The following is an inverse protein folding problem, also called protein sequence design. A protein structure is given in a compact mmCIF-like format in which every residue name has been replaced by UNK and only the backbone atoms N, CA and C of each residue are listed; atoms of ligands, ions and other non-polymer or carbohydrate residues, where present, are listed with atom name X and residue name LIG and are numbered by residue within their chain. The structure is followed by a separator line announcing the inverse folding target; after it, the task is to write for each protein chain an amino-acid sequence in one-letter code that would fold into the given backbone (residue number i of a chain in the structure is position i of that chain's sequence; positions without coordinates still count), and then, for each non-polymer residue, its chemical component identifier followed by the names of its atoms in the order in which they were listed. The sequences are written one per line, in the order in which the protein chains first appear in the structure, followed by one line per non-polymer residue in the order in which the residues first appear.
data_IF_773490023715
#
_entry.id   IF_773490023715
#
_cell.length_a   1.000
_cell.length_b   1.000
_cell.length_c   1.000
_cell.angle_alpha   90.00
_cell.angle_beta   90.00
_cell.angle_gamma   90.00
#
_symmetry.space_group_name_H-M   'P 1'
#
loop_
_entity.id
_entity.type
_entity.pdbx_description
1 polymer ?
#
# COMPACT_ATOMS: atom_id res chain seq x y z
N UNK A 1 -12.76 23.00 2.40
CA UNK A 1 -13.03 21.27 2.54
C UNK A 1 -12.95 20.72 3.78
N UNK A 2 -13.94 20.72 4.42
CA UNK A 2 -14.27 20.10 6.08
C UNK A 2 -13.57 18.22 5.49
N UNK A 3 -12.90 17.94 6.66
CA UNK A 3 -12.80 16.64 6.28
C UNK A 3 -13.68 15.63 7.75
N UNK A 4 -14.56 14.90 6.84
CA UNK A 4 -15.71 14.37 7.36
C UNK A 4 -14.78 13.15 8.38
N UNK A 5 -13.62 13.16 8.53
CA UNK A 5 -13.09 12.22 9.29
C UNK A 5 -14.06 11.53 10.27
N UNK A 6 -14.61 12.32 11.40
CA UNK A 6 -15.46 11.98 12.63
C UNK A 6 -16.88 11.06 12.13
N UNK A 7 -17.35 11.70 11.57
CA UNK A 7 -18.57 10.65 10.59
C UNK A 7 -17.94 9.54 10.13
N UNK A 8 -17.18 9.42 9.38
CA UNK A 8 -16.74 7.92 8.48
C UNK A 8 -16.36 7.55 9.61
N UNK A 9 -15.81 8.02 10.63
CA UNK A 9 -15.21 6.80 12.02
C UNK A 9 -16.40 6.18 12.45
N UNK A 10 -17.41 6.92 12.85
CA UNK A 10 -18.65 6.78 13.29
C UNK A 10 -19.35 5.15 12.56
N UNK A 11 -19.43 5.47 11.09
CA UNK A 11 -20.20 4.87 10.32
C UNK A 11 -19.47 3.47 10.33
N UNK A 12 -18.43 3.92 10.02
CA UNK A 12 -17.28 2.64 9.78
C UNK A 12 -17.13 1.53 11.25
N UNK A 13 -17.22 2.69 12.40
CA UNK A 13 -17.31 1.62 13.69
C UNK A 13 -18.45 0.99 13.99
N UNK A 14 -19.42 1.40 12.95
CA UNK A 14 -21.05 0.83 13.28
C UNK A 14 -21.09 -0.71 12.46
N UNK A 15 -20.46 -0.44 10.99
CA UNK A 15 -20.23 -1.23 9.92
C UNK A 15 -19.47 -2.71 10.25
N UNK A 16 -18.58 -2.26 11.24
CA UNK A 16 -17.21 -3.36 11.87
C UNK A 16 -17.73 -4.04 12.88
N UNK A 17 -18.94 -3.07 13.97
CA UNK A 17 -19.85 -4.14 14.70
C UNK A 17 -21.40 -5.15 13.90
N UNK A 18 -21.55 -4.65 13.01
CA UNK A 18 -22.57 -5.06 12.25
C UNK A 18 -21.48 -6.61 11.32
N UNK A 19 -20.44 -6.25 11.10
CA UNK A 19 -19.95 -7.04 10.21
C UNK A 19 -18.20 -7.68 10.80
N UNK A 20 -17.88 -8.09 12.14
CA UNK A 20 -16.53 -8.13 12.87
C UNK A 20 -15.52 -8.78 11.54
N UNK A 21 -15.97 -9.50 10.77
CA UNK A 21 -15.06 -10.32 9.98
C UNK A 21 -15.22 -9.45 8.19
N UNK A 22 -15.73 -8.36 8.14
CA UNK A 22 -15.26 -7.56 6.94
C UNK A 22 -14.41 -7.02 7.01
N UNK A 23 -13.17 -7.32 6.70
CA UNK A 23 -11.60 -7.15 6.61
C UNK A 23 -11.49 -6.17 5.61
N UNK A 24 -12.02 -5.41 4.89
CA UNK A 24 -12.13 -4.63 4.01
C UNK A 24 -12.44 -3.09 5.01
N UNK A 25 -13.87 -3.02 5.14
CA UNK A 25 -14.15 -1.99 6.66
C UNK A 25 -13.44 -2.00 7.41
N UNK A 26 -13.08 -2.62 8.16
CA UNK A 26 -11.52 -2.98 9.20
C UNK A 26 -10.38 -1.78 8.36
N UNK A 27 -10.08 -2.28 7.67
CA UNK A 27 -8.90 -1.76 7.27
C UNK A 27 -9.61 -0.21 6.34
N UNK A 28 -10.65 0.13 5.87
CA UNK A 28 -11.28 1.18 5.97
C UNK A 28 -11.42 2.31 7.07
N UNK A 29 -11.69 1.52 7.96
CA UNK A 29 -12.10 2.50 9.31
C UNK A 29 -10.12 2.56 9.84
N UNK A 30 -9.42 1.84 10.16
CA UNK A 30 -8.03 2.03 10.37
C UNK A 30 -7.48 3.40 9.42
N UNK A 31 -7.62 3.58 8.17
CA UNK A 31 -7.23 4.54 7.27
C UNK A 31 -7.51 5.92 7.48
N UNK A 32 -9.14 5.70 7.92
CA UNK A 32 -9.91 7.01 8.71
C UNK A 32 -9.53 7.40 9.76
N UNK A 33 -9.39 6.55 10.79
CA UNK A 33 -8.44 6.57 11.56
C UNK A 33 -7.57 7.44 11.83
N UNK A 34 -6.38 6.69 11.12
CA UNK A 34 -5.10 6.90 10.49
C UNK A 34 -5.13 8.50 9.87
N UNK A 35 -5.65 8.80 9.24
CA UNK A 35 -6.40 10.70 8.74
C UNK A 35 -6.96 11.34 10.07
N UNK A 36 -7.29 10.79 10.60
CA UNK A 36 -7.78 11.63 12.09
C UNK A 36 -6.71 11.77 12.78
N UNK A 37 -5.61 11.05 12.81
CA UNK A 37 -4.25 11.34 13.70
C UNK A 37 -4.32 10.07 14.97
N UNK A 38 -5.38 9.42 14.61
CA UNK A 38 -5.55 8.36 15.61
C UNK A 38 -4.97 7.12 15.42
N UNK A 39 -3.73 6.82 15.27
CA UNK A 39 -2.51 6.10 15.10
C UNK A 39 -2.57 4.97 15.97
N UNK A 40 -2.63 4.60 16.94
CA UNK A 40 -2.69 3.67 18.00
C UNK A 40 -4.08 2.84 17.47
N UNK A 41 -5.20 3.37 17.14
CA UNK A 41 -6.83 3.00 17.03
C UNK A 41 -6.49 2.46 15.56
N UNK A 42 -6.15 3.05 14.41
CA UNK A 42 -5.73 2.73 13.49
C UNK A 42 -4.81 1.37 13.05
N UNK A 43 -4.08 0.83 13.58
CA UNK A 43 -2.90 0.35 13.68
C UNK A 43 -3.88 -0.89 14.26
N UNK A 44 -4.50 -1.04 15.32
CA UNK A 44 -5.12 -1.97 16.08
C UNK A 44 -6.43 -2.33 14.29
N UNK A 45 -7.20 -1.71 14.14
CA UNK A 45 -7.92 -1.90 13.42
C UNK A 45 -7.19 -2.63 12.36
N UNK A 46 -6.20 -2.21 11.75
CA UNK A 46 -5.30 -3.16 10.46
C UNK A 46 -4.52 -4.90 10.79
N UNK A 47 -4.36 -4.28 12.25
CA UNK A 47 -3.92 -6.56 12.75
C UNK A 47 -5.24 -7.13 13.06
N UNK A 48 -6.33 -6.47 13.17
CA UNK A 48 -7.74 -7.00 13.30
C UNK A 48 -7.97 -7.55 11.78
N UNK A 49 -7.69 -6.66 11.07
CA UNK A 49 -7.99 -6.93 9.68
C UNK A 49 -6.78 -8.61 9.04
N UNK A 50 -5.54 -7.42 9.24
CA UNK A 50 -4.61 -8.44 9.02
C UNK A 50 -5.01 -10.21 9.49
N UNK A 51 -5.58 -10.54 10.48
CA UNK A 51 -6.04 -11.70 10.74
C UNK A 51 -6.58 -12.49 10.19
N UNK A 52 -7.94 -11.52 9.29
CA UNK A 52 -9.00 -12.11 8.65
C UNK A 52 -8.61 -12.24 7.02
N UNK A 53 -7.49 -12.05 6.43
CA UNK A 53 -7.12 -12.14 4.87
C UNK A 53 -5.71 -11.56 5.11
N UNK A 54 -5.25 -12.59 3.84
CA UNK A 54 -4.23 -12.51 3.40
C UNK A 54 -3.61 -11.78 2.45
N UNK A 55 -4.55 -10.43 2.13
CA UNK A 55 -4.47 -9.47 1.34
C UNK A 55 -2.98 -8.46 1.41
N UNK A 56 -1.89 -8.57 0.63
CA UNK A 56 -0.91 -7.60 0.57
C UNK A 56 -1.08 -6.31 0.91
N UNK A 57 -2.51 -5.62 0.46
CA UNK A 57 -2.35 -4.36 0.75
C UNK A 57 -3.25 -4.06 2.47
N UNK A 58 -3.79 -4.70 3.11
CA UNK A 58 -3.74 -5.02 4.46
C UNK A 58 -2.42 -4.76 5.36
N UNK A 59 -1.11 -5.45 4.57
CA UNK A 59 -0.24 -5.59 5.74
C UNK A 59 0.94 -4.24 5.03
N UNK A 60 0.07 -3.56 3.90
CA UNK A 60 0.90 -2.03 3.01
C UNK A 60 0.32 -1.30 4.42
N UNK A 61 -1.13 -1.41 4.29
CA UNK A 61 -1.66 -0.54 5.26
C UNK A 61 -1.11 -0.24 6.58
N UNK A 62 -1.12 -1.59 7.57
CA UNK A 62 -0.39 -1.87 8.75
C UNK A 62 0.89 -1.36 9.05
N UNK A 63 2.02 -1.54 8.08
CA UNK A 63 3.10 -1.23 8.12
C UNK A 63 3.52 0.44 7.77
N UNK A 64 2.46 1.14 7.15
CA UNK A 64 2.56 2.80 7.00
C UNK A 64 1.66 2.96 8.26
N UNK A 65 1.06 2.43 8.57
CA UNK A 65 0.46 3.20 10.31
C UNK A 65 1.86 2.72 11.23
N UNK A 66 2.13 1.56 11.19
CA UNK A 66 3.52 1.69 11.96
C UNK A 66 4.34 2.40 11.77
N UNK A 67 4.94 3.01 10.36
CA UNK A 67 5.82 3.84 10.07
C UNK A 67 5.21 5.31 10.52
N UNK A 68 4.52 5.73 10.40
CA UNK A 68 3.71 7.27 11.05
C UNK A 68 3.41 7.04 12.18
N UNK A 69 3.69 6.26 12.88
CA UNK A 69 3.51 5.99 14.58
C UNK A 69 4.94 5.93 14.71
N UNK A 70 6.08 6.38 14.39
CA UNK A 70 7.40 6.16 14.30
C UNK A 70 7.71 4.70 14.94
N UNK A 71 6.97 3.74 14.54
CA UNK A 71 7.46 2.40 14.98
C UNK A 71 7.98 1.68 13.35
N UNK A 72 9.03 2.60 13.54
CA UNK A 72 9.78 2.29 12.07
C UNK A 72 10.07 0.54 12.12
N UNK A 73 10.88 0.30 13.12
CA UNK A 73 11.31 -1.24 13.21
C UNK A 73 10.10 -2.26 12.70
N UNK A 74 8.99 -2.11 13.02
CA UNK A 74 7.54 -2.60 12.95
C UNK A 74 7.16 -2.60 11.32
N UNK A 75 7.27 -1.84 10.86
CA UNK A 75 6.91 -1.11 9.43
C UNK A 75 7.78 -1.97 8.20
N UNK A 76 9.66 -1.57 8.54
CA UNK A 76 10.08 -3.04 8.17
C UNK A 76 9.76 -4.36 8.12
N UNK A 77 9.97 -4.47 9.38
CA UNK A 77 9.94 -6.09 9.55
C UNK A 77 8.31 -6.70 8.18
N UNK A 78 6.94 -5.85 8.71
CA UNK A 78 6.25 -5.44 7.08
C UNK A 78 6.62 -5.73 6.10
N UNK A 79 7.36 -4.61 5.46
CA UNK A 79 7.81 -4.57 4.44
C UNK A 79 8.42 -5.70 3.68
N UNK A 80 9.33 -6.24 4.45
CA UNK A 80 9.87 -7.68 4.28
C UNK A 80 9.35 -8.88 4.21
N UNK A 81 8.49 -8.98 5.03
CA UNK A 81 7.41 -10.17 4.77
C UNK A 81 6.66 -9.73 3.49
N UNK A 82 6.44 -8.22 3.02
CA UNK A 82 5.95 -8.51 1.74
C UNK A 82 6.56 -8.41 0.40
N UNK A 83 7.99 -8.14 0.58
CA UNK A 83 9.01 -8.75 -0.31
C UNK A 83 8.42 -10.49 -0.66
N UNK A 84 8.93 -10.92 0.47
CA UNK A 84 8.98 -12.65 0.43
C UNK A 84 7.74 -12.90 -0.05
N UNK A 85 6.71 -12.73 0.24
CA UNK A 85 5.27 -12.54 -0.50
C UNK A 85 5.54 -12.12 -2.10
N UNK A 86 6.13 -11.20 -2.19
CA UNK A 86 6.29 -10.80 -3.53
C UNK A 86 7.20 -12.08 -4.58
N UNK A 87 7.78 -12.71 -3.84
CA UNK A 87 8.66 -13.92 -4.20
C UNK A 87 7.33 -15.06 -4.35
N UNK A 88 6.55 -15.43 -4.17
CA UNK A 88 5.30 -16.21 -3.87
C UNK A 88 4.06 -15.72 -4.66
N UNK A 89 3.70 -14.85 -4.80
CA UNK A 89 2.37 -14.53 -5.52
C UNK A 89 2.72 -12.95 -5.83
N UNK A 90 1.84 -12.29 -6.90
CA UNK A 90 1.74 -11.18 -7.27
C UNK A 90 1.74 -10.30 -5.93
N UNK A 91 2.15 -8.89 -5.85
CA UNK A 91 1.88 -8.12 -4.78
C UNK A 91 2.03 -6.34 -5.87
N UNK A 92 0.70 -6.02 -5.27
CA UNK A 92 1.17 -4.69 -6.77
C UNK A 92 2.24 -3.91 -6.09
N UNK A 93 2.72 -3.09 -6.98
CA UNK A 93 3.75 -2.22 -6.83
C UNK A 93 2.84 -0.86 -5.91
N UNK A 94 1.64 -0.70 -5.93
CA UNK A 94 1.02 0.86 -5.07
C UNK A 94 0.88 -0.01 -3.62
N UNK A 95 1.21 -1.41 -3.59
CA UNK A 95 0.92 -1.46 -1.55
C UNK A 95 2.59 -1.67 -1.10
N UNK A 96 3.87 -1.27 -2.30
CA UNK A 96 5.42 -1.09 -1.34
C UNK A 96 5.05 0.65 -1.49
N UNK A 97 5.05 1.56 -2.59
CA UNK A 97 4.68 2.44 -2.63
C UNK A 97 4.51 3.22 -1.49
N UNK A 98 2.91 2.78 -0.87
CA UNK A 98 2.42 3.12 0.64
C UNK A 98 3.69 3.30 1.28
N UNK A 99 4.27 2.29 1.56
CA UNK A 99 5.32 1.78 2.67
C UNK A 99 6.40 2.45 2.56
N UNK A 100 6.94 2.51 1.28
CA UNK A 100 8.00 3.35 1.14
C UNK A 100 8.29 5.02 1.27
N UNK A 101 6.63 5.72 1.37
CA UNK A 101 6.53 6.86 1.38
C UNK A 101 6.13 7.05 2.63
N UNK A 102 5.81 6.08 3.66
CA UNK A 102 5.25 6.62 5.09
C UNK A 102 6.81 6.02 5.68
N UNK A 103 8.14 5.45 5.35
CA UNK A 103 9.20 5.17 5.64
C UNK A 103 9.90 6.52 5.11
N UNK A 104 9.79 7.35 4.73
CA UNK A 104 10.41 8.64 3.98
C UNK A 104 11.39 7.85 2.71
N UNK A 105 11.24 7.26 2.27
CA UNK A 105 12.18 6.27 0.79
C UNK A 105 11.91 6.78 -0.43
N UNK A 106 11.36 8.12 -0.57
CA UNK A 106 10.94 8.97 -1.27
C UNK A 106 11.30 8.13 -2.87
N UNK A 107 12.58 8.21 -3.42
CA UNK A 107 13.40 7.19 -4.23
C UNK A 107 12.09 6.31 -4.89
N UNK A 108 12.69 5.08 -3.82
CA UNK A 108 11.76 3.88 -3.85
C UNK A 108 10.50 4.23 -3.76
N UNK A 109 9.89 5.08 -3.76
CA UNK A 109 7.85 5.59 -3.39
C UNK A 109 7.84 5.68 -4.85
N UNK A 110 8.83 6.81 -5.65
CA UNK A 110 8.65 6.84 -6.87
C UNK A 110 8.16 5.87 -7.89
N UNK A 111 9.31 5.34 -7.71
CA UNK A 111 9.89 4.18 -8.64
C UNK A 111 8.36 2.51 -8.53
N UNK A 112 8.39 2.83 -7.07
CA UNK A 112 6.84 2.13 -7.28
C UNK A 112 5.48 2.90 -7.89
N UNK A 113 5.68 3.59 -7.43
CA UNK A 113 4.33 4.03 -8.11
C UNK A 113 4.33 4.67 -9.82
N UNK A 114 5.87 4.62 -10.44
CA UNK A 114 5.67 4.76 -11.85
C UNK A 114 5.23 3.28 -12.31
N UNK A 115 6.18 2.40 -11.39
CA UNK A 115 5.86 0.76 -11.84
C UNK A 115 4.08 0.63 -11.65
N UNK A 116 3.36 1.19 -10.49
CA UNK A 116 1.61 0.29 -10.23
C UNK A 116 1.09 1.29 -11.90
N UNK A 117 1.74 2.95 -11.94
CA UNK A 117 1.08 3.10 -13.26
C UNK A 117 0.99 2.72 -14.33
N UNK A 118 2.52 2.22 -14.88
CA UNK A 118 2.87 0.99 -16.11
C UNK A 118 2.02 0.19 -16.08
N UNK A 119 1.49 -0.71 -14.74
CA UNK A 119 0.59 -1.71 -14.77
C UNK A 119 -0.66 -1.24 -15.02
N UNK A 120 -0.99 -0.37 -14.90
CA UNK A 120 -2.38 0.11 -14.70
C UNK A 120 -3.00 0.85 -16.03
N UNK A 121 -1.81 1.64 -16.53
CA UNK A 121 -2.14 2.48 -18.31
C UNK A 121 -2.01 1.44 -19.21
N UNK A 122 -1.36 0.72 -19.07
CA UNK A 122 -0.66 -0.19 -20.41
C UNK A 122 -1.82 -1.60 -20.83
N UNK A 123 -2.90 -0.92 -21.59
CA UNK A 123 -3.15 -2.14 -22.72
C UNK A 123 -2.39 -2.69 -23.44
N UNK A 124 -1.16 -2.72 -23.75
CA UNK A 124 -0.33 -2.93 -24.35
C UNK A 124 0.82 -3.88 -23.26
N UNK A 125 0.56 -4.05 -22.42
CA UNK A 125 1.30 -5.40 -21.33
C UNK A 125 0.51 -6.85 -21.69
N UNK A 126 -0.73 -6.65 -21.97
CA UNK A 126 -1.52 -8.03 -22.46
C UNK A 126 -1.12 -7.72 -24.06
N UNK A 127 -0.89 -7.25 -24.35
CA UNK A 127 -0.50 -7.66 -26.37
C UNK A 127 1.14 -8.13 -26.25
N UNK A 128 1.81 -6.80 -25.50
CA UNK A 128 3.23 -7.30 -25.76
C UNK A 128 4.43 -8.53 -25.02
N UNK A 129 3.71 -9.48 -24.32
CA UNK A 129 4.13 -10.71 -24.12
C UNK A 129 3.89 -11.36 -25.78
N UNK A 130 3.20 -10.74 -26.95
CA UNK A 130 3.53 -11.37 -27.88
C UNK A 130 4.51 -10.68 -29.07
N UNK A 131 4.90 -9.45 -28.42
CA UNK A 131 5.90 -8.18 -29.06
C UNK A 131 7.02 -7.98 -27.95
N UNK A 132 7.73 -8.79 -27.67
CA UNK A 132 8.92 -8.97 -27.19
C UNK A 132 10.06 -8.43 -28.09
N UNK A 133 9.70 -7.71 -29.63
CA UNK A 133 10.31 -7.89 -30.96
C UNK A 133 10.74 -6.84 -31.35
N UNK A 134 10.03 -5.41 -30.99
CA UNK A 134 10.45 -3.77 -31.66
C UNK A 134 10.66 -3.08 -30.35
N UNK A 135 12.26 -2.47 -30.74
CA UNK A 135 12.46 -1.54 -30.33
C UNK A 135 13.02 -0.63 -28.79
N UNK A 136 14.28 -0.69 -28.60
CA UNK A 136 15.26 0.02 -28.27
C UNK A 136 14.59 1.58 -28.38
N UNK A 137 14.25 2.07 -26.97
CA UNK A 137 14.54 3.07 -26.33
C UNK A 137 14.62 3.64 -25.10
N UNK A 138 14.07 2.80 -24.29
CA UNK A 138 14.15 3.06 -23.24
C UNK A 138 16.10 3.28 -22.33
N UNK A 139 16.98 3.16 -22.76
CA UNK A 139 18.27 3.04 -22.67
C UNK A 139 19.15 4.57 -22.26
N UNK A 140 18.49 5.73 -22.89
CA UNK A 140 18.67 6.54 -23.17
C UNK A 140 18.67 7.63 -22.35
N UNK A 141 17.74 7.50 -20.92
CA UNK A 141 17.61 8.48 -19.79
C UNK A 141 18.07 8.07 -18.61
N UNK A 142 19.21 7.35 -18.58
CA UNK A 142 19.97 6.86 -17.31
C UNK A 142 21.42 7.02 -17.46
N UNK A 143 21.88 7.93 -17.20
CA UNK A 143 23.78 8.32 -16.82
C UNK A 143 23.50 9.34 -18.27
N UNK A 144 23.80 10.45 -17.95
CA UNK A 144 24.96 11.80 -18.14
C UNK A 144 25.48 11.90 -16.76
N UNK A 145 26.44 11.99 -16.37
CA UNK A 145 27.61 12.59 -15.23
C UNK A 145 28.40 13.45 -16.00
N UNK A 146 27.95 14.21 -15.70
CA UNK A 146 29.35 15.44 -15.80
C UNK A 146 28.60 17.11 -15.94
#
# INVERSE_FOLDING_TARGET
MARRYPEAIEQLNKIVAMDPRFYYARSTFGLALQCNGQLPEAIAQYKQAAELTDDPLVLAWLAQGYAKAGQRDEALKLLAQMEELATKRYVGPWAFAIVHLALGETGKAIDDLERAYLERSDPFITLNKAVTDHDTAWSRFRFSPE
#
